data_IF_970620928146
#
_entry.id   IF_970620928146
#
_cell.length_a   1.000
_cell.length_b   1.000
_cell.length_c   1.000
_cell.angle_alpha   90.00
_cell.angle_beta   90.00
_cell.angle_gamma   90.00
#
_symmetry.space_group_name_H-M   'P 1'
#
loop_
_entity.id
_entity.type
_entity.pdbx_description
1 polymer ?
2 polymer ?
3 water ?
#
# COMPACT_ATOMS: atom_id res chain seq x y z
N UNK A 5 -10.17 -18.70 -11.90
CA UNK A 5 -11.55 -18.66 -11.32
C UNK A 5 -11.70 -17.36 -10.53
N UNK A 6 -10.59 -16.92 -9.95
CA UNK A 6 -10.58 -15.83 -8.98
C UNK A 6 -10.69 -14.47 -9.63
N UNK A 7 -10.15 -14.36 -10.84
CA UNK A 7 -9.83 -13.08 -11.46
C UNK A 7 -11.02 -12.24 -11.82
N UNK A 8 -12.19 -12.83 -11.72
CA UNK A 8 -13.42 -12.12 -12.04
C UNK A 8 -14.17 -11.72 -10.77
N UNK A 9 -13.76 -12.25 -9.61
CA UNK A 9 -14.33 -11.85 -8.34
C UNK A 9 -13.87 -10.46 -7.97
N UNK A 10 -14.78 -9.66 -7.45
CA UNK A 10 -14.44 -8.27 -7.12
C UNK A 10 -13.40 -8.26 -6.00
N UNK A 11 -12.38 -7.41 -6.14
CA UNK A 11 -11.43 -7.18 -5.03
C UNK A 11 -12.13 -6.41 -3.88
N UNK A 12 -12.11 -6.89 -2.64
CA UNK A 12 -12.81 -6.22 -1.53
C UNK A 12 -12.31 -4.82 -1.28
N UNK A 13 -13.23 -3.87 -1.07
CA UNK A 13 -12.92 -2.44 -0.90
C UNK A 13 -13.07 -1.96 0.55
N UNK A 14 -13.42 -2.84 1.48
CA UNK A 14 -13.48 -2.53 2.90
C UNK A 14 -12.08 -2.47 3.52
N UNK A 15 -11.90 -1.70 4.58
CA UNK A 15 -10.60 -1.66 5.26
C UNK A 15 -10.27 -2.99 5.88
N UNK A 16 -8.98 -3.31 5.92
CA UNK A 16 -8.46 -4.57 6.51
C UNK A 16 -7.31 -4.26 7.43
N UNK A 17 -7.12 -5.16 8.39
CA UNK A 17 -5.93 -5.16 9.24
C UNK A 17 -4.94 -6.21 8.80
N UNK A 18 -3.69 -5.79 8.59
CA UNK A 18 -2.60 -6.67 8.20
C UNK A 18 -1.49 -6.52 9.24
N UNK A 19 -1.03 -7.66 9.77
CA UNK A 19 0.07 -7.65 10.74
C UNK A 19 1.27 -8.36 10.15
N UNK A 20 2.35 -7.59 9.98
CA UNK A 20 3.61 -8.09 9.43
C UNK A 20 4.69 -8.08 10.52
N UNK A 21 5.30 -9.24 10.74
CA UNK A 21 6.39 -9.37 11.71
C UNK A 21 7.66 -9.44 10.90
N UNK A 22 8.44 -8.36 10.93
CA UNK A 22 9.61 -8.26 10.05
C UNK A 22 10.94 -8.07 10.79
N UNK A 23 10.94 -8.18 12.12
CA UNK A 23 12.17 -7.99 12.88
C UNK A 23 12.80 -6.64 12.58
N UNK A 24 14.08 -6.67 12.18
CA UNK A 24 14.81 -5.47 11.78
C UNK A 24 15.22 -5.57 10.31
N UNK A 25 14.27 -5.99 9.48
CA UNK A 25 14.40 -5.99 8.01
C UNK A 25 13.33 -5.10 7.38
N UNK A 26 13.52 -4.76 6.12
CA UNK A 26 12.55 -3.94 5.42
C UNK A 26 11.23 -4.65 5.24
N UNK A 27 10.19 -3.84 5.06
CA UNK A 27 8.86 -4.38 4.79
C UNK A 27 8.72 -4.94 3.41
N UNK A 28 9.52 -4.48 2.47
CA UNK A 28 9.46 -5.03 1.12
C UNK A 28 8.37 -4.50 0.24
N UNK A 29 8.03 -3.21 0.37
CA UNK A 29 7.15 -2.55 -0.61
C UNK A 29 7.54 -1.10 -0.73
N UNK A 30 7.12 -0.48 -1.82
CA UNK A 30 7.32 0.92 -2.06
C UNK A 30 5.99 1.66 -2.01
N UNK A 31 6.07 2.97 -1.73
CA UNK A 31 4.89 3.84 -1.61
C UNK A 31 5.00 5.02 -2.56
N UNK A 32 3.84 5.49 -3.00
CA UNK A 32 3.71 6.72 -3.77
C UNK A 32 2.64 7.55 -3.10
N UNK A 33 2.65 8.87 -3.32
CA UNK A 33 1.65 9.76 -2.79
C UNK A 33 2.22 10.64 -1.71
N UNK A 34 1.34 11.25 -0.92
CA UNK A 34 1.74 12.09 0.20
C UNK A 34 1.65 13.56 -0.07
N UNK A 35 1.42 13.96 -1.31
CA UNK A 35 1.35 15.40 -1.61
C UNK A 35 -0.01 15.98 -1.27
N UNK A 36 -0.05 17.01 -0.44
CA UNK A 36 -1.32 17.67 -0.13
C UNK A 36 -2.47 16.71 0.20
N UNK A 37 -2.18 15.73 1.06
CA UNK A 37 -3.20 14.86 1.60
C UNK A 37 -3.83 13.90 0.60
N UNK A 38 -3.16 13.63 -0.53
CA UNK A 38 -3.68 12.72 -1.57
C UNK A 38 -3.82 11.28 -1.08
N UNK A 39 -3.04 10.92 -0.06
CA UNK A 39 -2.97 9.58 0.49
C UNK A 39 -1.64 8.91 0.14
N UNK A 40 -1.34 7.84 0.86
CA UNK A 40 -0.13 7.02 0.69
C UNK A 40 -0.58 5.67 0.11
N UNK A 41 -0.03 5.29 -1.03
CA UNK A 41 -0.41 4.04 -1.75
C UNK A 41 0.75 3.10 -1.97
N UNK A 42 0.46 1.80 -1.90
CA UNK A 42 1.44 0.80 -2.23
C UNK A 42 1.55 0.74 -3.74
N UNK A 43 2.77 0.90 -4.26
CA UNK A 43 2.99 0.87 -5.71
C UNK A 43 3.69 -0.39 -6.25
N UNK A 44 4.44 -1.03 -5.39
CA UNK A 44 5.30 -2.19 -5.76
C UNK A 44 5.48 -3.01 -4.52
N UNK A 45 5.37 -4.31 -4.68
CA UNK A 45 5.64 -5.25 -3.63
C UNK A 45 6.74 -6.18 -4.11
N UNK A 46 7.82 -6.26 -3.33
CA UNK A 46 8.97 -7.08 -3.66
C UNK A 46 8.66 -8.55 -3.50
N UNK A 47 8.93 -9.35 -4.54
CA UNK A 47 8.78 -10.80 -4.45
C UNK A 47 9.73 -11.35 -3.37
N UNK A 48 9.13 -12.10 -2.45
CA UNK A 48 9.84 -12.72 -1.34
C UNK A 48 10.04 -11.89 -0.10
N UNK A 49 9.66 -10.62 -0.11
CA UNK A 49 9.76 -9.77 1.05
C UNK A 49 8.62 -9.96 2.04
N UNK A 50 8.73 -9.35 3.21
CA UNK A 50 7.72 -9.56 4.24
C UNK A 50 6.30 -9.20 3.80
N UNK A 51 6.13 -8.09 3.10
CA UNK A 51 4.81 -7.73 2.58
C UNK A 51 4.24 -8.80 1.64
N UNK A 52 5.07 -9.30 0.73
CA UNK A 52 4.65 -10.43 -0.14
C UNK A 52 4.23 -11.64 0.69
N UNK A 53 5.08 -12.05 1.63
CA UNK A 53 4.84 -13.25 2.46
C UNK A 53 3.54 -13.13 3.27
N UNK A 54 3.14 -11.93 3.66
CA UNK A 54 1.83 -11.71 4.28
C UNK A 54 0.65 -12.16 3.44
N UNK A 55 0.74 -12.02 2.12
CA UNK A 55 -0.34 -12.39 1.23
C UNK A 55 -1.58 -11.49 1.32
N UNK A 56 -1.44 -10.36 2.00
CA UNK A 56 -2.59 -9.55 2.38
C UNK A 56 -2.49 -8.07 1.94
N UNK A 57 -1.49 -7.72 1.16
CA UNK A 57 -1.35 -6.37 0.58
C UNK A 57 -1.22 -6.49 -0.93
N UNK A 58 -1.67 -5.46 -1.65
CA UNK A 58 -1.50 -5.42 -3.08
C UNK A 58 -1.25 -3.97 -3.53
N UNK A 59 -0.66 -3.83 -4.72
CA UNK A 59 -0.59 -2.54 -5.42
C UNK A 59 -1.97 -1.92 -5.50
N UNK A 60 -2.03 -0.64 -5.13
CA UNK A 60 -3.26 0.11 -5.14
C UNK A 60 -3.98 0.17 -3.82
N UNK A 61 -3.44 -0.52 -2.82
CA UNK A 61 -3.89 -0.35 -1.45
C UNK A 61 -3.44 1.00 -0.89
N UNK A 62 -4.36 1.73 -0.26
CA UNK A 62 -4.00 2.90 0.54
C UNK A 62 -3.63 2.44 1.93
N UNK A 63 -2.55 2.98 2.49
CA UNK A 63 -2.20 2.76 3.88
C UNK A 63 -2.95 3.78 4.72
N UNK A 64 -3.95 3.35 5.47
CA UNK A 64 -4.72 4.28 6.34
C UNK A 64 -4.00 4.57 7.64
N UNK A 65 -3.33 3.56 8.19
CA UNK A 65 -2.56 3.75 9.44
C UNK A 65 -1.48 2.70 9.62
N UNK A 66 -0.47 3.02 10.44
CA UNK A 66 0.58 2.08 10.82
C UNK A 66 0.74 2.18 12.35
N UNK A 67 0.53 1.07 13.04
CA UNK A 67 0.59 1.02 14.50
C UNK A 67 -0.29 2.08 15.15
N UNK A 68 -1.47 2.29 14.57
CA UNK A 68 -2.42 3.25 15.11
C UNK A 68 -2.17 4.69 14.73
N UNK A 69 -1.07 4.94 14.03
CA UNK A 69 -0.77 6.27 13.53
C UNK A 69 -1.47 6.49 12.18
N UNK A 70 -2.38 7.45 12.13
CA UNK A 70 -3.19 7.77 10.95
C UNK A 70 -2.32 8.42 9.87
N UNK A 71 -2.25 7.75 8.73
CA UNK A 71 -1.48 8.23 7.58
C UNK A 71 -2.32 8.71 6.40
N UNK A 72 -3.62 8.85 6.58
CA UNK A 72 -4.48 9.29 5.49
C UNK A 72 -4.00 10.58 4.89
N UNK A 73 -3.50 11.48 5.75
CA UNK A 73 -3.10 12.81 5.32
C UNK A 73 -1.61 13.06 5.45
N UNK A 74 -0.86 11.99 5.55
CA UNK A 74 0.58 12.10 5.76
C UNK A 74 1.33 12.63 4.56
N UNK A 75 2.45 13.28 4.82
CA UNK A 75 3.40 13.56 3.75
C UNK A 75 4.18 12.28 3.35
N UNK A 76 4.77 12.28 2.17
CA UNK A 76 5.52 11.14 1.69
C UNK A 76 6.67 10.78 2.64
N UNK A 77 7.48 11.77 3.03
CA UNK A 77 8.63 11.46 3.88
C UNK A 77 8.21 11.02 5.27
N UNK A 78 7.20 11.63 5.88
CA UNK A 78 6.83 11.24 7.24
C UNK A 78 6.15 9.85 7.22
N UNK A 79 5.41 9.52 6.16
CA UNK A 79 4.92 8.15 5.95
C UNK A 79 6.03 7.13 5.92
N UNK A 80 7.04 7.40 5.11
CA UNK A 80 8.19 6.51 5.00
C UNK A 80 8.89 6.36 6.38
N UNK A 81 9.04 7.47 7.11
CA UNK A 81 9.65 7.39 8.44
C UNK A 81 8.78 6.57 9.37
N UNK A 82 7.45 6.76 9.31
CA UNK A 82 6.58 6.00 10.20
C UNK A 82 6.71 4.52 9.95
N UNK A 83 6.74 4.16 8.67
CA UNK A 83 6.89 2.75 8.30
C UNK A 83 8.22 2.16 8.72
N UNK A 84 9.29 2.85 8.44
CA UNK A 84 10.64 2.33 8.76
C UNK A 84 10.91 2.26 10.23
N UNK A 85 10.21 3.08 11.02
CA UNK A 85 10.40 3.17 12.48
C UNK A 85 9.29 2.54 13.28
N UNK A 86 8.40 1.82 12.62
CA UNK A 86 7.26 1.26 13.27
C UNK A 86 7.59 0.20 14.30
N UNK A 87 8.75 -0.44 14.17
CA UNK A 87 9.18 -1.52 15.05
C UNK A 87 9.05 -2.87 14.38
N UNK A 88 9.28 -3.91 15.16
CA UNK A 88 9.43 -5.22 14.61
C UNK A 88 8.08 -5.77 14.10
N UNK A 89 7.01 -5.46 14.82
CA UNK A 89 5.68 -5.90 14.45
C UNK A 89 4.97 -4.69 13.92
N UNK A 90 4.49 -4.78 12.68
CA UNK A 90 3.91 -3.63 12.00
C UNK A 90 2.44 -3.95 11.69
N UNK A 91 1.54 -3.19 12.30
CA UNK A 91 0.10 -3.40 12.09
C UNK A 91 -0.43 -2.32 11.16
N UNK A 92 -0.77 -2.71 9.93
CA UNK A 92 -1.23 -1.77 8.90
C UNK A 92 -2.75 -1.92 8.78
N UNK A 93 -3.44 -0.79 8.75
CA UNK A 93 -4.79 -0.78 8.19
C UNK A 93 -4.72 -0.25 6.77
N UNK A 94 -5.21 -1.05 5.84
CA UNK A 94 -5.14 -0.80 4.40
C UNK A 94 -6.52 -0.81 3.79
N UNK A 95 -6.69 -0.11 2.70
CA UNK A 95 -7.96 -0.12 1.96
C UNK A 95 -7.68 0.04 0.49
N UNK A 96 -8.26 -0.83 -0.30
CA UNK A 96 -7.97 -0.88 -1.72
C UNK A 96 -8.69 0.24 -2.46
N UNK A 97 -7.91 1.09 -3.14
CA UNK A 97 -8.39 2.32 -3.78
C UNK A 97 -7.77 2.42 -5.18
N UNK A 98 -8.19 1.55 -6.07
CA UNK A 98 -7.55 1.47 -7.38
C UNK A 98 -7.73 2.67 -8.29
N UNK A 99 -8.87 3.35 -8.20
CA UNK A 99 -9.10 4.54 -9.02
C UNK A 99 -8.13 5.62 -8.64
N UNK A 100 -7.99 5.89 -7.35
CA UNK A 100 -7.06 6.89 -6.89
C UNK A 100 -5.64 6.50 -7.26
N UNK A 101 -5.31 5.22 -7.09
CA UNK A 101 -3.96 4.77 -7.37
C UNK A 101 -3.65 4.94 -8.87
N UNK A 102 -4.61 4.60 -9.70
CA UNK A 102 -4.41 4.54 -11.15
C UNK A 102 -3.99 5.90 -11.69
N UNK A 103 -4.31 6.99 -10.99
CA UNK A 103 -3.92 8.33 -11.44
C UNK A 103 -2.40 8.58 -11.35
N UNK A 104 -1.70 7.76 -10.58
CA UNK A 104 -0.24 7.91 -10.44
C UNK A 104 0.55 7.18 -11.54
N UNK A 105 0.02 6.05 -11.98
CA UNK A 105 0.80 5.13 -12.87
C UNK A 105 0.39 5.30 -14.29
N UNK A 106 1.35 5.55 -15.15
CA UNK A 106 1.06 5.72 -16.56
C UNK A 106 0.24 4.60 -17.20
N UNK A 107 -0.70 5.01 -18.06
CA UNK A 107 -1.50 4.10 -18.88
C UNK A 107 -2.28 3.08 -18.07
N UNK A 108 -2.59 3.40 -16.82
CA UNK A 108 -3.33 2.48 -15.96
C UNK A 108 -4.82 2.89 -15.83
N UNK A 109 -5.64 1.86 -15.61
CA UNK A 109 -7.07 2.01 -15.47
C UNK A 109 -7.61 0.87 -14.65
N UNK A 110 -8.86 0.98 -14.27
CA UNK A 110 -9.45 -0.02 -13.42
C UNK A 110 -10.51 -0.77 -14.22
N UNK A 111 -10.42 -2.08 -14.24
CA UNK A 111 -11.48 -2.92 -14.88
C UNK A 111 -12.74 -3.17 -14.01
N UNK A 112 -13.68 -3.95 -14.54
CA UNK A 112 -14.97 -4.21 -13.87
C UNK A 112 -14.88 -4.93 -12.52
N UNK A 113 -13.84 -5.74 -12.32
CA UNK A 113 -13.60 -6.41 -11.02
C UNK A 113 -12.79 -5.59 -10.03
N UNK A 114 -12.42 -4.37 -10.42
CA UNK A 114 -11.57 -3.54 -9.60
C UNK A 114 -10.07 -3.70 -9.78
N UNK A 115 -9.67 -4.54 -10.73
CA UNK A 115 -8.26 -4.77 -10.99
C UNK A 115 -7.64 -3.64 -11.77
N UNK A 116 -6.39 -3.31 -11.45
CA UNK A 116 -5.63 -2.27 -12.12
C UNK A 116 -4.96 -2.90 -13.34
N UNK A 117 -5.30 -2.38 -14.50
CA UNK A 117 -4.77 -2.84 -15.77
C UNK A 117 -3.89 -1.74 -16.32
N UNK A 118 -2.73 -2.10 -16.85
CA UNK A 118 -1.86 -1.12 -17.48
C UNK A 118 -1.72 -1.54 -18.93
N UNK A 119 -2.07 -0.65 -19.84
CA UNK A 119 -2.04 -0.96 -21.26
C UNK A 119 -0.61 -0.73 -21.75
N UNK B 1 5.90 12.71 -7.12
CA UNK B 1 7.02 12.15 -7.92
C UNK B 1 7.90 11.21 -7.09
N UNK B 2 7.90 11.35 -5.77
CA UNK B 2 8.76 10.53 -4.91
C UNK B 2 8.25 9.08 -4.82
N UNK B 3 9.19 8.16 -4.59
CA UNK B 3 8.93 6.73 -4.36
C UNK B 3 9.93 6.30 -3.34
N UNK B 4 9.46 5.68 -2.28
CA UNK B 4 10.37 5.28 -1.24
C UNK B 4 10.13 3.84 -0.94
N UNK B 5 11.24 3.12 -0.85
CA UNK B 5 11.29 1.75 -0.39
C UNK B 5 11.23 1.70 1.10
N UNK B 6 10.35 0.84 1.61
CA UNK B 6 10.24 0.64 3.05
C UNK B 6 10.36 -0.81 3.41
#
# INVERSE_FOLDING_TARGET
GSPEFLGEEDIPREPRRIVIHRGSTGLGFNIVGGEDGEGIFISFILAGGPADLSGELRKGDQILSVNGVDLRNASHEQAAIALKNAGQTVTIIAQYKPEEYSRFEANSRVDSSGRIVTD
KKETWV
#
